data_IF_038418009763
#
_entry.id   IF_038418009763
#
_cell.length_a   1.000
_cell.length_b   1.000
_cell.length_c   1.000
_cell.angle_alpha   90.00
_cell.angle_beta   90.00
_cell.angle_gamma   90.00
#
_symmetry.space_group_name_H-M   'P 1'
#
loop_
_entity.id
_entity.type
_entity.pdbx_description
1 polymer ?
#
# COMPACT_ATOMS: atom_id res chain seq x y z
N UNK A 1 -22.87 11.43 8.07
CA UNK A 1 -22.16 10.19 8.51
C UNK A 1 -21.07 10.47 8.73
N UNK A 2 -20.25 10.45 9.50
CA UNK A 2 -18.63 10.76 9.67
C UNK A 2 -18.00 10.42 8.55
N UNK A 3 -17.11 11.22 8.32
CA UNK A 3 -16.42 11.09 7.04
C UNK A 3 -15.14 10.10 6.94
N UNK A 4 -15.18 9.69 6.32
CA UNK A 4 -14.24 8.77 6.04
C UNK A 4 -12.90 9.33 5.50
N UNK A 5 -12.12 9.48 6.75
CA UNK A 5 -10.31 9.91 6.08
C UNK A 5 -9.55 9.84 5.39
N UNK A 6 -9.06 10.05 4.74
CA UNK A 6 -8.42 10.10 3.44
C UNK A 6 -6.87 9.31 4.54
N UNK A 7 -5.83 8.15 3.98
CA UNK A 7 -4.82 8.43 4.49
C UNK A 7 -4.04 9.08 4.70
N UNK A 8 -3.76 10.28 4.21
CA UNK A 8 -3.32 11.35 4.38
C UNK A 8 -3.73 12.14 6.00
N UNK A 9 -5.09 12.14 6.00
CA UNK A 9 -5.81 12.74 7.26
C UNK A 9 -5.62 11.89 8.47
N UNK A 10 -5.85 10.52 8.16
CA UNK A 10 -5.13 9.65 9.19
C UNK A 10 -4.10 9.74 9.40
N UNK A 11 -2.85 10.02 8.53
CA UNK A 11 -1.47 10.02 9.53
C UNK A 11 -1.21 11.46 9.75
N UNK A 12 -1.81 12.16 9.34
CA UNK A 12 -1.86 13.59 10.05
C UNK A 12 -2.28 13.97 11.24
N UNK A 13 -3.43 13.40 11.48
CA UNK A 13 -4.08 12.76 12.72
C UNK A 13 -3.54 11.99 13.76
N UNK A 14 -2.29 11.19 13.65
CA UNK A 14 -1.99 10.33 14.21
C UNK A 14 -0.68 10.82 14.53
N UNK A 15 -0.13 11.69 13.58
CA UNK A 15 1.19 12.55 14.40
C UNK A 15 0.52 13.27 15.77
N UNK A 16 -0.95 14.15 15.46
CA UNK A 16 -1.10 14.58 17.09
C UNK A 16 -0.90 13.90 17.42
N UNK A 17 -1.43 12.68 17.33
CA UNK A 17 -2.04 11.42 18.69
C UNK A 17 -0.19 11.11 18.97
N UNK A 18 0.01 10.96 18.47
CA UNK A 18 1.97 10.55 18.84
C UNK A 18 2.49 11.88 19.47
N UNK A 19 2.36 12.75 19.19
CA UNK A 19 2.87 14.12 19.92
C UNK A 19 2.48 14.07 21.41
N UNK A 20 0.67 13.64 21.56
CA UNK A 20 -0.42 13.93 22.94
C UNK A 20 0.47 12.94 24.12
N UNK A 21 0.72 11.77 23.24
CA UNK A 21 0.86 10.27 23.91
C UNK A 21 2.31 10.10 24.35
N UNK A 22 3.54 10.28 23.71
CA UNK A 22 5.19 10.26 23.47
C UNK A 22 5.28 10.74 24.48
N UNK A 23 5.43 10.11 25.58
CA UNK A 23 6.30 10.26 27.05
C UNK A 23 5.56 9.98 27.79
N UNK A 24 4.04 9.54 27.78
CA UNK A 24 3.21 8.84 28.76
C UNK A 24 3.98 7.89 29.67
N UNK A 25 3.86 8.26 31.12
CA UNK A 25 4.51 7.64 32.27
C UNK A 25 3.63 7.00 33.17
N UNK A 26 2.37 7.72 32.90
CA UNK A 26 1.16 7.45 33.94
C UNK A 26 0.69 5.71 34.48
N UNK A 27 -0.08 5.74 35.33
CA UNK A 27 -0.93 4.19 35.60
C UNK A 27 -1.70 4.00 34.13
N UNK A 28 -1.69 2.42 34.28
CA UNK A 28 -2.93 1.88 32.83
C UNK A 28 -4.31 2.71 33.14
N UNK A 29 -5.00 2.41 34.24
CA UNK A 29 -6.35 3.17 34.69
C UNK A 29 -6.48 4.50 34.34
N UNK A 30 -5.60 4.86 34.08
CA UNK A 30 -5.55 6.43 34.44
C UNK A 30 -6.43 7.01 33.15
N UNK A 31 -5.55 6.91 32.09
CA UNK A 31 -5.82 7.12 30.79
C UNK A 31 -5.99 6.31 29.84
N UNK A 32 -6.06 4.76 29.96
CA UNK A 32 -6.60 3.64 28.86
C UNK A 32 -7.66 4.29 27.83
N UNK A 33 -8.87 4.78 28.71
CA UNK A 33 -10.21 5.25 27.89
C UNK A 33 -9.80 6.06 27.03
N UNK A 34 -8.81 7.30 27.59
CA UNK A 34 -9.08 8.51 26.86
C UNK A 34 -7.52 8.15 25.78
N UNK A 35 -6.73 7.55 25.90
CA UNK A 35 -5.84 6.73 24.88
C UNK A 35 -6.83 6.44 23.62
N UNK A 36 -7.96 5.58 24.27
CA UNK A 36 -8.67 4.70 22.73
C UNK A 36 -9.42 5.97 22.17
N UNK A 37 -10.48 6.53 23.07
CA UNK A 37 -11.25 7.45 22.43
C UNK A 37 -10.25 8.27 21.36
N UNK A 38 -9.07 8.90 21.30
CA UNK A 38 -8.05 9.90 20.81
C UNK A 38 -7.87 8.99 19.67
N UNK A 39 -7.64 7.77 19.68
CA UNK A 39 -7.19 6.76 18.53
C UNK A 39 -8.16 6.57 17.81
N UNK A 40 -9.42 6.52 18.16
CA UNK A 40 -10.58 6.41 17.09
C UNK A 40 -11.01 7.33 16.61
N UNK A 41 -11.06 8.74 17.66
CA UNK A 41 -10.86 9.83 16.84
C UNK A 41 -9.79 10.08 15.63
N UNK A 42 -8.61 9.74 15.82
CA UNK A 42 -7.24 9.75 14.68
C UNK A 42 -7.65 8.79 13.44
N UNK A 43 -9.05 7.87 13.22
CA UNK A 43 -8.98 7.26 12.63
C UNK A 43 -10.51 7.27 11.91
N UNK A 44 -11.28 8.86 12.24
CA UNK A 44 -12.40 9.54 12.03
C UNK A 44 -13.59 9.18 12.82
N UNK A 45 -13.59 8.25 13.28
CA UNK A 45 -14.63 7.14 14.20
C UNK A 45 -14.69 7.81 15.80
N UNK A 46 -16.10 7.99 16.21
CA UNK A 46 -16.27 8.00 17.14
C UNK A 46 -16.51 6.56 18.28
N UNK A 47 -15.55 6.21 19.19
CA UNK A 47 -15.66 5.01 19.24
C UNK A 47 -17.47 4.47 19.54
N UNK A 48 -18.23 5.11 20.46
CA UNK A 48 -19.21 4.59 20.85
C UNK A 48 -20.77 4.68 19.69
N UNK A 49 -20.16 5.21 18.80
CA UNK A 49 -20.77 4.81 17.13
C UNK A 49 -20.37 3.95 16.28
N UNK A 50 -18.69 3.64 16.65
CA UNK A 50 -18.69 2.30 15.81
C UNK A 50 -19.19 0.88 16.97
N UNK A 51 -19.94 0.98 17.94
CA UNK A 51 -20.58 0.04 19.00
C UNK A 51 -19.17 -0.21 19.22
N UNK A 52 -17.72 -0.03 19.59
CA UNK A 52 -16.90 -0.38 20.84
C UNK A 52 -17.50 -0.10 22.24
N UNK A 53 -16.84 -0.77 23.29
CA UNK A 53 -17.67 -0.41 24.33
C UNK A 53 -16.45 -0.92 25.34
N UNK A 54 -16.35 0.15 26.49
CA UNK A 54 -15.50 -0.11 27.12
C UNK A 54 -16.21 -1.09 28.36
N UNK A 55 -15.26 -1.45 28.90
CA UNK A 55 -15.00 -2.66 30.63
C UNK A 55 -16.54 -3.04 30.15
N UNK A 56 -16.67 -4.06 28.74
CA UNK A 56 -18.41 -4.31 29.12
C UNK A 56 -18.52 -6.05 29.33
N UNK A 57 -17.35 -6.26 28.61
CA UNK A 57 -17.15 -7.77 28.83
C UNK A 57 -16.81 -8.52 29.68
N UNK A 58 -17.45 -8.81 30.58
CA UNK A 58 -16.77 -9.45 32.03
C UNK A 58 -16.49 -11.19 31.54
N UNK A 59 -15.37 -11.37 30.71
CA UNK A 59 -14.76 -12.72 30.92
C UNK A 59 -14.29 -12.97 31.85
N UNK A 60 -13.86 -14.44 32.15
CA UNK A 60 -13.45 -15.30 33.86
C UNK A 60 -12.27 -14.60 34.07
N UNK A 61 -11.34 -13.81 32.92
CA UNK A 61 -9.95 -13.39 33.89
C UNK A 61 -10.47 -11.98 33.75
N UNK A 62 -11.57 -11.24 33.56
CA UNK A 62 -11.86 -10.15 34.30
C UNK A 62 -12.71 -9.08 33.27
N UNK A 63 -12.52 -7.64 32.65
CA UNK A 63 -13.07 -6.60 31.48
C UNK A 63 -12.02 -6.36 30.91
N UNK A 64 -12.70 -6.45 29.49
CA UNK A 64 -11.33 -6.23 28.64
C UNK A 64 -11.39 -4.47 28.61
N UNK A 65 -10.11 -4.21 28.32
CA UNK A 65 -10.24 -2.73 28.40
C UNK A 65 -10.95 -1.89 26.77
N UNK A 66 -11.44 -2.38 26.00
CA UNK A 66 -12.00 -2.07 24.89
C UNK A 66 -12.24 -3.51 24.00
N UNK A 67 -13.97 -3.66 24.04
CA UNK A 67 -14.45 -4.56 23.12
C UNK A 67 -15.88 -4.22 21.91
N UNK A 68 -15.41 -4.24 20.67
CA UNK A 68 -15.99 -3.79 19.71
C UNK A 68 -16.36 -5.56 19.36
N UNK A 69 -17.40 -6.24 19.45
CA UNK A 69 -18.42 -7.25 19.28
C UNK A 69 -17.54 -8.21 17.42
N UNK A 70 -17.50 -8.92 17.58
CA UNK A 70 -17.12 -9.66 15.87
C UNK A 70 -15.79 -9.04 15.80
N UNK A 71 -14.91 -8.17 15.92
CA UNK A 71 -14.23 -7.30 15.09
C UNK A 71 -12.85 -7.39 16.16
N UNK A 72 -12.87 -6.27 17.02
CA UNK A 72 -11.95 -5.90 17.73
C UNK A 72 -12.04 -6.23 19.71
N UNK A 73 -10.93 -6.53 20.07
CA UNK A 73 -10.57 -6.77 21.70
C UNK A 73 -9.05 -5.80 21.54
N UNK A 74 -9.10 -4.69 22.90
CA UNK A 74 -8.08 -3.98 23.01
C UNK A 74 -7.95 -4.09 23.92
N UNK A 75 -6.87 -4.72 24.88
CA UNK A 75 -6.01 -4.90 25.95
C UNK A 75 -4.97 -3.92 26.51
N UNK A 76 -5.13 -3.47 27.36
CA UNK A 76 -3.94 -2.28 27.68
C UNK A 76 -3.22 -2.39 28.63
N UNK A 77 -2.03 -2.46 28.92
CA UNK A 77 -0.82 -2.78 29.70
C UNK A 77 -0.77 -0.78 30.31
N UNK A 78 0.04 -1.02 31.77
CA UNK A 78 0.85 0.29 31.93
C UNK A 78 2.07 0.89 31.23
N UNK A 79 2.90 1.83 30.94
CA UNK A 79 3.54 1.78 30.08
C UNK A 79 4.99 0.95 29.99
N UNK A 80 5.27 0.96 31.36
CA UNK A 80 6.40 -0.03 31.57
C UNK A 80 6.10 -1.76 31.84
N UNK A 81 5.14 -2.05 31.42
CA UNK A 81 4.32 -3.58 31.55
C UNK A 81 4.68 -3.77 30.14
N UNK A 82 5.60 -4.63 29.93
CA UNK A 82 6.09 -5.65 28.24
C UNK A 82 4.61 -6.51 27.80
N UNK A 83 4.14 -6.09 26.69
CA UNK A 83 3.12 -6.87 25.95
C UNK A 83 2.85 -8.34 26.38
N UNK A 84 3.58 -8.79 26.51
CA UNK A 84 4.14 -10.66 26.60
C UNK A 84 2.98 -10.61 27.63
N UNK A 85 2.77 -10.18 29.06
CA UNK A 85 2.17 -10.19 30.07
C UNK A 85 0.67 -10.43 29.86
N UNK A 86 0.49 -9.57 28.77
CA UNK A 86 -1.16 -9.74 28.27
C UNK A 86 -1.35 -11.08 27.47
N UNK A 87 -0.45 -11.59 26.99
CA UNK A 87 -0.87 -13.28 26.77
C UNK A 87 -1.30 -14.10 26.64
N UNK A 88 -1.89 -14.29 28.18
CA UNK A 88 -2.87 -15.63 28.69
C UNK A 88 -4.04 -14.72 28.57
N UNK A 89 -4.52 -13.20 29.10
CA UNK A 89 -5.04 -12.67 29.17
C UNK A 89 -6.25 -12.39 27.44
N UNK A 90 -5.45 -11.74 26.64
CA UNK A 90 -5.33 -12.21 25.24
C UNK A 90 -6.32 -13.53 24.46
N UNK A 91 -5.49 -14.29 24.46
CA UNK A 91 -6.09 -15.68 24.56
C UNK A 91 -7.30 -16.20 25.01
N UNK A 92 -7.27 -16.05 26.44
CA UNK A 92 -8.53 -16.04 26.64
C UNK A 92 -9.95 -15.34 26.49
N UNK A 93 -9.73 -14.25 26.32
CA UNK A 93 -10.56 -12.96 25.67
C UNK A 93 -10.64 -12.89 24.65
N UNK A 94 -10.10 -13.42 23.86
CA UNK A 94 -10.75 -13.81 22.11
C UNK A 94 -11.50 -15.01 22.31
N UNK A 95 -10.83 -16.70 23.22
CA UNK A 95 -11.65 -17.34 23.26
C UNK A 95 -13.29 -17.15 23.80
N UNK A 96 -13.32 -16.42 25.04
CA UNK A 96 -15.09 -15.97 25.03
C UNK A 96 -15.29 -14.60 24.30
N UNK A 97 -14.72 -14.13 23.28
CA UNK A 97 -15.54 -13.13 22.70
C UNK A 97 -16.61 -13.28 22.05
N UNK A 98 -17.02 -14.19 22.03
CA UNK A 98 -17.92 -15.00 21.07
C UNK A 98 -19.48 -15.35 21.81
N UNK A 99 -20.69 -14.88 20.95
CA UNK A 99 -21.63 -14.97 22.32
C UNK A 99 -22.79 -15.32 21.11
N UNK A 100 -22.97 -16.69 20.62
CA UNK A 100 -23.90 -17.61 20.16
C UNK A 100 -25.99 -17.33 20.16
N UNK A 101 -25.97 -17.02 21.68
CA UNK A 101 -26.95 -16.44 21.67
C UNK A 101 -27.52 -14.90 20.59
N UNK A 102 -26.34 -14.44 20.66
CA UNK A 102 -26.65 -13.11 19.97
C UNK A 102 -25.96 -13.22 18.57
N UNK A 103 -25.48 -14.07 18.36
CA UNK A 103 -24.93 -14.40 16.93
C UNK A 103 -23.53 -13.56 16.47
N UNK A 104 -23.09 -13.36 17.92
CA UNK A 104 -21.65 -12.78 17.73
C UNK A 104 -20.42 -13.89 17.39
N UNK A 105 -19.62 -13.57 16.20
CA UNK A 105 -18.27 -14.24 16.44
C UNK A 105 -17.27 -13.68 16.95
N UNK A 106 -16.32 -14.70 17.75
CA UNK A 106 -15.25 -13.97 18.31
C UNK A 106 -14.22 -13.07 17.94
N UNK A 107 -14.28 -11.86 18.12
CA UNK A 107 -13.67 -11.12 17.80
C UNK A 107 -12.14 -11.22 16.72
N UNK A 108 -12.55 -10.82 15.23
CA UNK A 108 -11.51 -11.22 14.24
C UNK A 108 -10.03 -10.59 15.19
N UNK A 109 -10.00 -9.52 15.17
CA UNK A 109 -8.40 -8.82 15.76
C UNK A 109 -8.17 -8.37 17.32
N UNK A 110 -7.32 -8.70 17.74
CA UNK A 110 -6.90 -8.59 19.45
C UNK A 110 -5.65 -7.46 19.48
N UNK A 111 -5.55 -6.13 20.04
CA UNK A 111 -4.61 -5.54 20.18
C UNK A 111 -4.18 -5.56 21.67
N UNK A 112 -2.78 -5.65 22.00
CA UNK A 112 -2.37 -5.21 23.10
C UNK A 112 -1.30 -4.03 22.74
N UNK A 113 -1.80 -3.15 23.94
CA UNK A 113 -0.62 -1.97 23.40
C UNK A 113 -0.77 -1.32 25.09
N UNK A 114 0.52 -0.89 25.06
CA UNK A 114 1.35 -0.21 26.74
C UNK A 114 1.46 1.24 26.34
N UNK A 115 0.89 2.44 25.31
CA UNK A 115 0.73 3.45 25.32
C UNK A 115 2.27 3.55 23.98
N UNK A 116 3.31 2.95 24.22
CA UNK A 116 4.51 2.71 24.02
C UNK A 116 4.58 1.78 22.81
N UNK A 117 4.07 0.74 22.52
CA UNK A 117 4.05 -0.09 21.63
C UNK A 117 2.26 -0.39 21.55
N UNK A 118 2.56 -1.50 20.02
CA UNK A 118 1.24 -1.66 19.57
C UNK A 118 1.96 -3.27 19.06
N UNK A 119 0.98 -4.04 20.11
CA UNK A 119 1.28 -5.92 19.16
C UNK A 119 -0.55 -5.86 18.56
N UNK A 120 -0.41 -6.78 17.36
CA UNK A 120 -1.55 -7.31 16.66
C UNK A 120 -1.70 -8.39 16.26
N UNK A 121 -3.35 -8.85 16.71
CA UNK A 121 -3.50 -10.57 16.91
C UNK A 121 -4.56 -10.51 15.79
N UNK A 122 -4.13 -11.42 14.86
CA UNK A 122 -5.81 -12.25 14.18
C UNK A 122 -5.50 -13.68 14.46
N UNK A 123 -6.08 -13.97 15.87
CA UNK A 123 -5.52 -15.17 16.44
C UNK A 123 -6.72 -16.62 15.37
N UNK A 124 -7.74 -15.89 15.10
CA UNK A 124 -8.47 -16.95 14.23
C UNK A 124 -7.59 -18.28 12.67
N UNK A 125 -6.99 -17.18 12.28
CA UNK A 125 -5.66 -17.54 11.65
C UNK A 125 -4.50 -17.08 11.41
N UNK A 126 -4.23 -16.90 12.34
CA UNK A 126 -2.69 -16.56 12.91
C UNK A 126 -2.71 -16.59 14.49
N UNK A 127 -3.48 -18.02 15.16
CA UNK A 127 -2.81 -18.16 16.48
C UNK A 127 -1.49 -17.75 17.04
N UNK A 128 -0.23 -18.45 16.22
CA UNK A 128 1.46 -18.58 17.09
C UNK A 128 2.18 -17.11 17.15
N UNK A 129 1.67 -16.13 15.95
CA UNK A 129 2.55 -14.91 15.71
C UNK A 129 1.36 -13.90 16.04
N UNK A 130 1.54 -12.82 16.28
CA UNK A 130 1.52 -10.92 15.68
C UNK A 130 1.28 -10.89 14.52
N UNK A 131 0.54 -10.31 13.80
CA UNK A 131 -0.04 -9.84 12.06
C UNK A 131 1.27 -8.77 12.35
N UNK A 132 1.43 -7.64 13.45
CA UNK A 132 2.32 -6.53 13.43
C UNK A 132 2.85 -6.23 14.56
N UNK A 133 3.79 -5.56 15.06
CA UNK A 133 4.47 -4.94 16.50
C UNK A 133 5.32 -3.82 16.03
N UNK A 134 4.73 -3.16 16.54
CA UNK A 134 5.32 -1.57 16.29
C UNK A 134 5.63 -0.54 17.36
N UNK A 135 6.48 0.31 17.79
CA UNK A 135 6.50 1.43 18.93
C UNK A 135 5.24 2.34 18.08
N UNK A 136 4.70 3.64 19.44
CA UNK A 136 3.79 4.29 19.00
C UNK A 136 4.20 5.45 18.13
N UNK A 137 5.58 5.74 18.21
CA UNK A 137 6.73 6.68 16.63
C UNK A 137 5.96 6.52 15.55
N UNK A 138 6.02 4.98 14.81
CA UNK A 138 5.90 4.35 14.11
C UNK A 138 4.35 4.51 13.35
N UNK A 139 3.45 4.37 14.38
CA UNK A 139 1.96 4.35 14.16
C UNK A 139 1.09 4.92 13.04
N UNK A 140 1.23 6.42 12.56
CA UNK A 140 1.54 7.38 11.59
C UNK A 140 1.54 6.41 10.41
N UNK A 141 3.13 6.12 10.32
CA UNK A 141 3.57 5.31 9.15
C UNK A 141 2.45 4.08 9.22
N UNK A 142 2.39 3.08 10.12
CA UNK A 142 1.67 1.98 9.77
C UNK A 142 0.01 2.61 10.21
N UNK A 143 -0.05 3.15 10.11
CA UNK A 143 -1.82 3.54 10.13
C UNK A 143 -2.89 2.77 9.49
N UNK A 144 -2.43 1.57 7.91
CA UNK A 144 -3.03 0.58 7.66
C UNK A 144 -3.48 -0.42 8.40
N UNK A 145 -2.46 -0.74 9.52
CA UNK A 145 -2.84 -1.95 10.43
C UNK A 145 -3.64 -2.16 11.21
N UNK A 146 -4.26 -0.96 11.21
CA UNK A 146 -5.97 -0.74 12.25
C UNK A 146 -7.11 0.09 11.22
N UNK A 147 -7.00 -0.28 10.08
CA UNK A 147 -8.01 0.47 9.66
C UNK A 147 -9.47 -0.46 10.28
N UNK A 148 -9.54 -1.24 10.69
CA UNK A 148 -10.49 -1.53 11.18
C UNK A 148 -11.16 -0.32 12.19
N UNK A 149 -10.60 0.13 12.46
CA UNK A 149 -10.74 0.96 13.84
C UNK A 149 -11.90 2.39 12.89
N UNK A 150 -11.20 2.53 11.67
CA UNK A 150 -12.35 3.82 10.49
C UNK A 150 -13.09 2.68 10.13
N UNK A 151 -13.35 1.56 9.62
CA UNK A 151 -14.52 0.61 9.15
C UNK A 151 -14.19 -0.61 9.65
N UNK A 152 -15.35 -1.44 9.68
CA UNK A 152 -15.37 -2.64 9.69
C UNK A 152 -14.90 -3.21 8.49
N UNK A 153 -15.13 -2.59 7.29
CA UNK A 153 -15.54 -3.35 5.78
C UNK A 153 -14.15 -3.02 5.58
N UNK A 154 -13.01 -2.07 6.11
CA UNK A 154 -11.89 -2.52 5.71
C UNK A 154 -10.88 -3.22 6.20
N UNK A 155 -9.83 -3.98 5.47
CA UNK A 155 -8.82 -4.92 5.32
C UNK A 155 -7.35 -4.38 6.23
N UNK A 156 -7.41 -4.55 7.32
CA UNK A 156 -6.21 -3.90 7.64
C UNK A 156 -4.45 -4.40 6.65
N UNK A 157 -4.15 -3.61 6.44
CA UNK A 157 -2.14 -4.23 6.49
C UNK A 157 -1.22 -4.70 7.17
N UNK A 158 -0.61 -5.97 7.04
CA UNK A 158 0.47 -6.30 7.56
C UNK A 158 2.01 -6.45 7.38
N UNK A 159 1.59 -6.41 6.08
CA UNK A 159 3.54 -6.69 5.88
C UNK A 159 4.63 -6.00 6.16
N UNK A 160 5.31 -5.93 6.83
CA UNK A 160 6.34 -5.62 7.07
C UNK A 160 7.16 -5.29 6.34
N UNK A 161 7.42 -6.60 5.87
CA UNK A 161 8.49 -6.87 4.39
C UNK A 161 8.23 -5.97 3.33
N UNK A 162 7.08 -6.08 2.69
CA UNK A 162 6.35 -4.88 2.05
C UNK A 162 6.76 -3.80 2.01
N UNK A 163 6.53 -3.36 3.20
CA UNK A 163 6.94 -2.10 3.60
C UNK A 163 8.89 -1.08 3.35
N UNK A 164 9.12 -2.33 4.11
CA UNK A 164 10.92 -2.27 4.32
C UNK A 164 11.42 -2.01 2.51
N UNK A 165 10.69 -3.28 2.22
CA UNK A 165 11.36 -3.22 0.68
C UNK A 165 10.52 -2.08 -0.37
N UNK A 166 9.87 -1.43 -0.10
CA UNK A 166 9.15 -0.31 -0.74
C UNK A 166 10.10 0.98 -0.50
N UNK A 167 10.33 0.98 0.58
CA UNK A 167 10.85 1.69 1.38
C UNK A 167 12.59 1.92 0.54
N UNK A 168 13.24 0.57 0.77
CA UNK A 168 14.55 0.62 -0.03
C UNK A 168 14.49 1.14 -1.44
N UNK A 169 13.65 0.31 -2.06
CA UNK A 169 13.78 0.54 -3.41
C UNK A 169 13.34 1.82 -3.82
N UNK A 170 12.44 3.03 -2.97
CA UNK A 170 12.10 4.19 -3.18
C UNK A 170 13.38 5.16 -2.73
N UNK A 171 14.01 4.98 -2.15
CA UNK A 171 15.70 5.53 -2.08
C UNK A 171 16.68 4.90 -3.56
N UNK A 172 16.48 4.41 -3.59
CA UNK A 172 17.74 3.69 -5.09
C UNK A 172 17.15 4.69 -6.26
N UNK A 173 15.56 4.61 -6.27
CA UNK A 173 14.69 5.56 -7.42
C UNK A 173 15.14 7.04 -7.32
N UNK A 174 14.77 7.29 -5.59
CA UNK A 174 14.93 8.98 -5.61
C UNK A 174 16.35 9.45 -5.99
N UNK A 175 17.56 8.16 -5.49
CA UNK A 175 18.92 9.03 -5.75
C UNK A 175 19.10 8.84 -7.29
N UNK A 176 18.57 8.13 -7.99
CA UNK A 176 19.39 8.23 -9.18
C UNK A 176 18.64 9.43 -10.19
N UNK A 177 16.94 9.71 -9.81
CA UNK A 177 16.54 10.80 -10.20
C UNK A 177 17.46 12.29 -9.68
N UNK A 178 17.55 12.43 -8.13
CA UNK A 178 18.04 13.54 -7.53
C UNK A 178 19.53 13.52 -8.61
N UNK A 179 20.46 12.85 -8.57
CA UNK A 179 21.50 13.06 -9.32
C UNK A 179 21.72 13.34 -10.82
N UNK A 180 20.72 12.72 -11.62
CA UNK A 180 19.97 13.10 -13.18
C UNK A 180 19.91 14.70 -13.10
N UNK A 181 18.72 14.95 -12.09
CA UNK A 181 18.59 16.25 -12.02
C UNK A 181 18.93 17.38 -11.74
N UNK A 182 20.23 17.23 -10.53
CA UNK A 182 21.14 18.37 -10.33
C UNK A 182 22.71 18.02 -11.07
N UNK A 183 22.66 17.18 -12.06
CA UNK A 183 23.55 17.39 -13.06
C UNK A 183 22.77 17.94 -14.27
N UNK A 184 21.59 18.20 -14.11
CA UNK A 184 21.44 18.54 -15.33
C UNK A 184 21.42 17.45 -16.85
N UNK A 185 21.25 16.37 -16.64
CA UNK A 185 21.61 15.36 -17.57
C UNK A 185 20.41 15.39 -18.51
N UNK A 186 19.64 15.62 -18.62
CA UNK A 186 18.27 16.16 -19.42
C UNK A 186 17.54 17.01 -19.39
N UNK A 187 16.57 17.19 -20.08
CA UNK A 187 15.58 18.12 -19.51
C UNK A 187 14.60 17.72 -18.39
N UNK A 188 14.35 18.23 -17.39
CA UNK A 188 13.91 17.58 -16.50
C UNK A 188 12.52 17.07 -16.66
N UNK A 189 11.75 17.53 -17.66
CA UNK A 189 10.73 16.66 -17.72
C UNK A 189 11.00 14.98 -18.78
N UNK A 190 11.89 15.19 -19.47
CA UNK A 190 12.47 14.23 -20.18
C UNK A 190 13.14 13.21 -19.01
N UNK A 191 13.71 13.68 -18.24
CA UNK A 191 14.34 12.85 -16.55
C UNK A 191 13.19 12.10 -16.14
N UNK A 192 12.20 12.63 -15.78
CA UNK A 192 10.80 12.41 -15.15
C UNK A 192 10.35 11.43 -15.84
N UNK A 193 10.09 11.59 -16.87
CA UNK A 193 9.53 10.52 -18.21
C UNK A 193 10.42 9.66 -18.18
N UNK A 194 11.76 9.79 -17.82
CA UNK A 194 12.55 8.05 -18.12
C UNK A 194 12.70 7.31 -16.55
N UNK A 195 12.51 8.18 -15.54
CA UNK A 195 12.62 7.41 -14.21
C UNK A 195 10.86 6.27 -14.13
N UNK A 196 10.05 7.17 -14.05
CA UNK A 196 8.76 6.40 -14.48
C UNK A 196 8.85 5.58 -15.63
N UNK A 197 9.13 5.43 -16.66
CA UNK A 197 9.30 4.41 -17.49
C UNK A 197 10.57 3.13 -16.85
N UNK A 198 11.52 3.75 -16.47
CA UNK A 198 12.41 2.31 -15.72
C UNK A 198 11.60 2.06 -14.25
N UNK A 199 10.80 2.64 -13.56
CA UNK A 199 10.03 1.80 -12.44
C UNK A 199 8.69 1.02 -13.06
N UNK A 200 8.19 1.55 -14.04
CA UNK A 200 7.28 0.62 -15.02
C UNK A 200 7.83 -0.79 -15.56
N UNK A 201 9.55 -0.41 -15.98
CA UNK A 201 9.77 -1.69 -16.04
C UNK A 201 10.54 -2.72 -15.14
N UNK A 202 10.71 -2.21 -14.25
CA UNK A 202 10.70 -3.04 -12.58
C UNK A 202 9.70 -3.89 -11.98
N UNK A 203 8.36 -2.57 -11.90
CA UNK A 203 7.13 -4.22 -12.11
C UNK A 203 7.20 -4.78 -13.14
N UNK A 204 7.52 -4.77 -14.61
CA UNK A 204 6.68 -5.36 -15.54
C UNK A 204 7.55 -6.91 -15.54
N UNK A 205 9.21 -6.72 -15.42
CA UNK A 205 9.64 -7.64 -15.28
C UNK A 205 9.32 -8.56 -13.98
N UNK A 206 9.18 -8.34 -12.70
CA UNK A 206 8.31 -8.93 -11.83
C UNK A 206 6.82 -9.55 -12.15
N UNK A 207 6.47 -8.82 -12.72
CA UNK A 207 4.69 -9.35 -12.75
C UNK A 207 4.87 -9.72 -14.22
N UNK A 208 6.21 -10.50 -14.92
CA UNK A 208 5.79 -11.59 -15.64
C UNK A 208 5.49 -10.88 -17.01
N UNK A 209 4.91 -9.48 -16.91
CA UNK A 209 4.48 -8.50 -18.58
C UNK A 209 5.97 -8.67 -19.63
N UNK A 210 7.57 -8.86 -19.08
CA UNK A 210 8.88 -8.56 -19.40
C UNK A 210 9.39 -9.81 -19.35
N UNK A 211 9.52 -10.92 -20.39
CA UNK A 211 9.73 -11.84 -19.93
C UNK A 211 11.71 -11.66 -20.05
N UNK A 212 12.36 -12.43 -19.46
CA UNK A 212 13.68 -12.52 -19.79
C UNK A 212 14.24 -11.01 -19.11
N UNK A 213 13.76 -10.33 -18.31
CA UNK A 213 14.59 -9.40 -17.85
C UNK A 213 15.27 -8.10 -18.58
N UNK A 214 14.79 -7.78 -19.13
CA UNK A 214 15.15 -6.61 -20.40
C UNK A 214 15.85 -5.58 -19.79
N UNK A 215 15.49 -5.26 -18.89
CA UNK A 215 16.14 -3.81 -18.37
C UNK A 215 17.12 -3.83 -17.55
N UNK A 216 16.78 -5.24 -16.16
CA UNK A 216 17.94 -5.64 -15.38
C UNK A 216 19.22 -6.12 -16.27
N UNK A 217 18.84 -6.86 -17.19
CA UNK A 217 20.02 -7.34 -18.19
C UNK A 217 20.76 -6.24 -18.99
N UNK A 218 19.94 -5.10 -19.42
CA UNK A 218 20.86 -4.14 -19.87
C UNK A 218 21.38 -3.66 -19.28
N UNK A 219 20.55 -2.90 -17.86
CA UNK A 219 21.85 -2.27 -16.83
C UNK A 219 23.07 -3.27 -16.39
N UNK A 220 22.84 -4.75 -16.18
CA UNK A 220 24.08 -5.15 -16.12
C UNK A 220 25.61 -5.53 -17.13
N UNK A 221 24.61 -5.17 -18.60
CA UNK A 221 25.52 -5.52 -19.44
C UNK A 221 26.38 -3.63 -19.66
N UNK A 222 25.42 -2.68 -19.44
CA UNK A 222 26.39 -1.27 -19.23
C UNK A 222 27.54 -1.26 -18.20
N UNK A 223 27.52 -1.76 -16.94
CA UNK A 223 28.12 -1.39 -15.84
C UNK A 223 29.76 -2.76 -16.41
N UNK A 224 28.97 -3.71 -17.24
CA UNK A 224 30.42 -4.31 -17.54
C UNK A 224 31.15 -3.49 -18.60
N UNK A 225 30.67 -2.55 -19.23
CA UNK A 225 31.22 -1.57 -20.59
C UNK A 225 32.10 -0.39 -19.89
N UNK A 226 33.25 -0.36 -20.32
CA UNK A 226 34.39 0.39 -20.10
C UNK A 226 33.52 2.01 -20.53
N UNK A 227 32.69 2.12 -21.67
CA UNK A 227 32.19 3.32 -21.84
C UNK A 227 30.56 3.12 -22.18
N UNK A 228 29.89 3.07 -20.81
CA UNK A 228 28.40 2.79 -21.16
C UNK A 228 27.52 3.79 -22.00
N UNK A 229 26.64 3.07 -22.36
CA UNK A 229 25.65 4.15 -23.12
C UNK A 229 24.36 3.85 -22.84
N UNK A 230 24.00 4.04 -21.84
CA UNK A 230 22.55 4.29 -21.61
C UNK A 230 21.23 4.97 -22.00
N UNK A 231 21.77 6.05 -22.78
CA UNK A 231 20.79 6.72 -23.83
C UNK A 231 20.18 5.93 -24.62
N UNK A 232 21.19 5.26 -25.10
CA UNK A 232 21.08 4.20 -26.45
C UNK A 232 20.39 2.77 -26.13
N UNK A 233 20.91 2.00 -25.27
CA UNK A 233 20.41 0.92 -24.62
C UNK A 233 19.07 0.94 -23.83
N UNK A 234 18.93 1.48 -23.13
CA UNK A 234 17.66 2.08 -22.26
C UNK A 234 16.43 2.52 -23.06
N UNK A 235 16.92 3.45 -24.02
CA UNK A 235 15.84 3.99 -24.63
C UNK A 235 15.80 3.27 -26.30
N UNK A 236 16.77 2.55 -26.43
CA UNK A 236 15.98 1.54 -27.56
C UNK A 236 15.10 0.96 -26.82
N UNK A 237 15.25 0.11 -25.60
CA UNK A 237 14.16 -1.04 -24.59
C UNK A 237 12.77 0.24 -24.81
N UNK A 238 12.99 1.22 -24.57
CA UNK A 238 11.79 1.77 -24.64
C UNK A 238 11.08 2.07 -25.77
N UNK A 239 11.73 2.32 -26.62
CA UNK A 239 11.29 2.49 -28.12
C UNK A 239 10.56 0.91 -28.61
N UNK A 240 10.71 0.06 -28.05
CA UNK A 240 10.41 -1.52 -28.32
C UNK A 240 9.13 -1.51 -27.52
N UNK A 241 9.13 -1.04 -26.29
CA UNK A 241 7.82 -1.31 -25.22
C UNK A 241 6.46 -0.11 -26.36
N UNK A 242 7.16 0.90 -26.97
CA UNK A 242 6.24 1.61 -27.75
C UNK A 242 5.78 0.96 -29.24
N UNK A 243 6.60 0.05 -29.68
CA UNK A 243 6.64 -0.47 -31.25
C UNK A 243 5.14 -1.49 -31.01
N UNK A 244 4.52 -1.60 -32.44
CA UNK A 244 3.87 -1.88 -32.71
C UNK A 244 4.40 -2.96 -33.30
N UNK A 245 3.75 -4.75 -32.86
CA UNK A 245 4.43 -5.69 -33.62
C UNK A 245 5.90 -6.44 -33.16
N UNK A 246 6.46 -7.69 -33.47
CA UNK A 246 7.25 -8.40 -32.76
C UNK A 246 8.50 -8.13 -33.61
N UNK A 247 9.12 -7.23 -34.19
CA UNK A 247 10.16 -7.34 -35.11
C UNK A 247 11.11 -6.44 -34.00
N UNK A 248 12.04 -6.59 -34.62
CA UNK A 248 13.74 -6.10 -33.31
C UNK A 248 13.83 -6.24 -32.13
N UNK A 249 13.10 -7.66 -31.60
CA UNK A 249 13.54 -7.67 -29.97
C UNK A 249 14.02 -8.73 -30.50
N UNK A 250 15.60 -8.67 -30.10
CA UNK A 250 16.35 -9.95 -30.48
C UNK A 250 17.12 -9.59 -29.10
N UNK A 251 18.18 -10.90 -28.89
CA UNK A 251 19.10 -10.86 -28.01
C UNK A 251 18.37 -10.52 -26.38
N UNK A 252 19.01 -9.09 -25.67
CA UNK A 252 18.42 -9.15 -24.45
C UNK A 252 17.08 -8.27 -24.52
N UNK A 253 16.66 -8.29 -25.60
CA UNK A 253 15.16 -7.53 -25.95
C UNK A 253 14.17 -8.56 -26.26
N UNK A 254 14.46 -9.88 -26.35
CA UNK A 254 13.28 -10.95 -26.47
C UNK A 254 12.84 -11.03 -24.89
N UNK A 255 11.67 -11.29 -25.73
CA UNK A 255 10.24 -11.33 -24.31
C UNK A 255 9.76 -9.69 -23.70
N UNK A 256 10.24 -8.68 -24.59
CA UNK A 256 9.24 -7.79 -24.59
C UNK A 256 8.60 -7.54 -25.63
N UNK A 257 7.19 -7.03 -25.29
CA UNK A 257 6.37 -6.95 -26.02
C UNK A 257 5.50 -5.10 -25.85
N UNK A 258 4.73 -5.05 -26.97
CA UNK A 258 4.05 -4.03 -27.37
C UNK A 258 3.44 -3.41 -25.61
N UNK A 259 3.99 -2.62 -25.29
CA UNK A 259 2.86 -1.88 -24.14
C UNK A 259 2.15 -0.49 -24.62
N UNK A 260 0.58 -1.09 -24.93
CA UNK A 260 0.01 0.14 -25.02
C UNK A 260 -0.20 1.05 -23.91
N UNK A 261 -0.25 2.32 -24.74
CA UNK A 261 -0.50 3.44 -23.09
C UNK A 261 0.24 4.86 -23.76
N UNK A 262 -0.16 5.72 -22.45
CA UNK A 262 0.57 7.13 -23.02
C UNK A 262 2.24 7.16 -22.47
N UNK A 263 2.35 6.03 -21.92
CA UNK A 263 3.45 6.35 -20.68
C UNK A 263 4.94 5.75 -22.06
N UNK A 264 5.14 5.48 -22.86
CA UNK A 264 5.87 4.91 -23.64
C UNK A 264 5.64 5.75 -25.13
N UNK A 265 5.02 6.35 -25.18
CA UNK A 265 4.48 7.26 -26.66
C UNK A 265 5.54 8.10 -26.18
N UNK A 266 6.78 8.56 -25.61
CA UNK A 266 7.52 9.51 -25.82
C UNK A 266 8.46 8.71 -25.23
N UNK A 267 9.18 7.61 -26.00
CA UNK A 267 10.18 7.02 -25.15
C UNK A 267 11.52 8.51 -25.09
N UNK A 268 11.90 7.66 -23.50
CA UNK A 268 12.79 8.79 -22.94
C UNK A 268 14.16 8.07 -23.21
N UNK A 269 15.21 9.04 -23.53
CA UNK A 269 16.35 8.90 -23.58
C UNK A 269 17.41 9.00 -22.66
N UNK A 270 18.30 8.91 -21.28
CA UNK A 270 18.85 9.93 -20.39
C UNK A 270 20.26 9.15 -20.35
N UNK A 271 21.81 9.84 -20.59
CA UNK A 271 22.83 8.67 -20.32
C UNK A 271 22.65 8.78 -18.84
N UNK A 272 22.84 7.34 -18.06
CA UNK A 272 23.95 7.48 -16.71
C UNK A 272 25.23 7.59 -16.62
N UNK A 273 25.50 8.13 -15.70
CA UNK A 273 27.02 7.61 -14.90
C UNK A 273 26.82 6.23 -14.12
N UNK A 274 27.70 5.77 -13.78
CA UNK A 274 28.68 4.45 -13.16
C UNK A 274 27.80 4.20 -11.75
N UNK A 275 27.88 5.71 -10.78
CA UNK A 275 27.01 4.79 -9.69
C UNK A 275 25.34 5.23 -9.93
N UNK A 276 24.69 6.37 -10.79
CA UNK A 276 23.77 6.03 -11.36
C UNK A 276 22.82 4.85 -11.75
N UNK A 277 23.47 3.98 -12.72
CA UNK A 277 23.77 2.62 -13.19
C UNK A 277 23.39 1.79 -12.04
N UNK A 278 24.60 1.80 -10.91
CA UNK A 278 24.40 1.25 -9.72
C UNK A 278 23.11 1.21 -8.75
N UNK A 279 22.89 2.53 -8.86
CA UNK A 279 21.15 2.50 -8.30
C UNK A 279 20.37 2.21 -8.65
N UNK A 280 20.16 1.81 -9.80
CA UNK A 280 19.30 1.82 -11.17
C UNK A 280 19.60 0.17 -10.71
N UNK A 281 20.50 -0.69 -10.76
CA UNK A 281 20.98 -2.48 -10.41
C UNK A 281 20.23 -2.70 -9.56
N UNK A 282 20.60 -1.79 -8.25
CA UNK A 282 19.90 -2.33 -6.79
C UNK A 282 18.40 -2.44 -6.28
N UNK A 283 18.59 -1.58 -7.15
CA UNK A 283 16.59 -0.87 -7.84
C UNK A 283 16.27 -2.29 -8.15
N UNK A 284 16.37 -2.92 -9.25
CA UNK A 284 16.77 -3.99 -10.12
C UNK A 284 16.65 -5.15 -8.91
N UNK A 285 17.29 -5.60 -8.21
CA UNK A 285 17.41 -6.84 -7.15
C UNK A 285 16.38 -6.78 -6.26
N UNK A 286 15.52 -5.83 -6.06
CA UNK A 286 14.39 -6.04 -5.18
C UNK A 286 13.41 -6.48 -5.95
N UNK A 287 12.57 -7.49 -4.83
CA UNK A 287 11.19 -8.35 -5.36
C UNK A 287 10.24 -7.46 -6.10
N UNK A 288 9.87 -6.56 -7.12
CA UNK A 288 8.61 -5.97 -7.40
C UNK A 288 7.50 -6.45 -7.10
N UNK A 289 7.47 -7.34 -6.90
CA UNK A 289 5.81 -8.24 -6.53
C UNK A 289 5.62 -7.67 -5.34
N UNK A 290 6.54 -7.69 -4.35
CA UNK A 290 6.75 -7.12 -3.16
C UNK A 290 6.51 -5.81 -2.87
N UNK A 291 6.83 -5.01 -3.59
CA UNK A 291 6.72 -3.36 -3.35
C UNK A 291 5.69 -3.15 -3.31
N UNK A 292 5.07 -2.64 -2.48
CA UNK A 292 3.67 -1.82 -2.25
C UNK A 292 3.65 0.05 -3.54
N UNK A 293 2.29 -0.45 -4.69
CA UNK A 293 2.39 0.88 -5.52
C UNK A 293 2.30 2.08 -4.92
N UNK A 294 2.02 2.32 -3.37
CA UNK A 294 2.18 3.52 -2.99
C UNK A 294 3.89 4.27 -3.25
N UNK A 295 4.47 2.92 -3.67
CA UNK A 295 6.25 3.89 -4.17
C UNK A 295 5.75 4.98 -5.13
N UNK A 296 4.56 4.61 -5.79
CA UNK A 296 4.25 6.02 -6.60
C UNK A 296 4.01 7.05 -6.13
N UNK A 297 3.53 7.30 -5.29
CA UNK A 297 3.12 8.58 -4.13
C UNK A 297 4.67 9.04 -3.64
N UNK A 298 5.44 8.00 -3.11
CA UNK A 298 6.55 8.36 -2.29
C UNK A 298 7.96 8.94 -3.59
N UNK A 299 7.82 8.68 -4.66
CA UNK A 299 8.86 8.79 -6.00
C UNK A 299 8.21 9.95 -6.09
N UNK A 300 7.09 10.52 -7.01
CA UNK A 300 6.46 11.63 -7.14
C UNK A 300 6.31 12.32 -5.82
N UNK A 301 6.64 12.53 -4.19
CA UNK A 301 7.15 13.33 -3.72
C UNK A 301 8.46 13.92 -3.80
N UNK A 302 9.82 13.58 -4.03
CA UNK A 302 10.66 12.81 -4.17
C UNK A 302 11.35 13.94 -5.21
N UNK A 303 10.46 12.84 -6.26
CA UNK A 303 11.17 13.49 -7.42
C UNK A 303 10.03 14.83 -8.14
N UNK A 304 8.74 15.45 -7.40
CA UNK A 304 8.15 16.22 -8.49
C UNK A 304 8.77 17.51 -7.24
N UNK A 305 8.86 17.80 -6.52
CA UNK A 305 8.67 18.66 -5.58
C UNK A 305 7.70 19.27 -5.40
N UNK A 306 7.12 20.37 -4.10
CA UNK A 306 6.24 20.79 -4.10
C UNK A 306 5.05 21.41 -5.14
N UNK A 307 5.88 22.02 -5.72
CA UNK A 307 5.28 22.89 -6.91
C UNK A 307 4.58 22.64 -8.03
N UNK A 308 5.24 21.25 -8.45
CA UNK A 308 4.49 20.34 -9.40
C UNK A 308 3.57 19.37 -9.21
N UNK A 309 2.93 19.39 -7.81
CA UNK A 309 2.42 18.22 -7.81
C UNK A 309 0.76 18.85 -7.87
N UNK A 310 0.53 19.93 -7.72
CA UNK A 310 -0.39 21.32 -8.02
C UNK A 310 -1.03 21.23 -9.55
N UNK A 311 0.64 21.22 -10.12
CA UNK A 311 -0.06 21.34 -11.40
C UNK A 311 -0.25 20.20 -11.92
N UNK A 312 -0.09 19.05 -11.96
CA UNK A 312 -0.40 17.93 -12.26
C UNK A 312 -1.46 17.46 -11.90
N UNK A 313 -2.14 17.72 -10.47
CA UNK A 313 -3.73 17.51 -9.68
C UNK A 313 -3.32 16.08 -9.55
N UNK A 314 -1.77 15.90 -9.10
CA UNK A 314 -1.37 14.21 -8.80
C UNK A 314 -1.39 14.31 -7.48
N UNK A 315 -2.61 14.27 -6.34
CA UNK A 315 -2.81 13.21 -5.47
C UNK A 315 -3.07 12.05 -5.64
N UNK A 316 -1.56 11.33 -5.21
CA UNK A 316 -1.75 9.94 -5.38
C UNK A 316 -2.98 9.61 -4.44
N UNK A 317 -3.58 8.64 -4.57
CA UNK A 317 -4.59 8.11 -3.67
C UNK A 317 -3.83 6.52 -3.50
N UNK A 318 -4.12 6.43 -1.97
CA UNK A 318 -3.29 5.59 -1.15
C UNK A 318 -4.41 4.34 -1.24
N UNK A 319 -3.44 2.73 -1.46
CA UNK A 319 -4.17 1.77 -1.88
C UNK A 319 -5.40 1.92 -0.80
N UNK A 320 -5.09 2.13 0.60
CA UNK A 320 -6.18 2.21 1.45
C UNK A 320 -7.54 3.04 0.91
N UNK A 321 -7.57 4.09 0.57
CA UNK A 321 -8.16 4.52 -0.05
C UNK A 321 -9.07 4.43 -1.17
N UNK A 322 -8.19 3.89 -2.30
CA UNK A 322 -8.91 3.02 -3.16
C UNK A 322 -9.67 2.36 -3.14
N UNK A 323 -9.05 0.94 -1.53
CA UNK A 323 -9.62 0.16 -1.23
C UNK A 323 -11.51 0.09 -0.52
N UNK A 324 -11.83 1.74 -0.37
CA UNK A 324 -12.87 2.09 0.51
C UNK A 324 -13.87 2.45 -0.72
N UNK A 325 -13.57 2.45 -1.83
CA UNK A 325 -14.36 2.64 -2.77
C UNK A 325 -14.38 1.09 -3.56
N UNK A 326 -13.29 0.33 -4.09
CA UNK A 326 -12.97 -0.90 -4.62
C UNK A 326 -13.24 -2.12 -3.81
N UNK A 327 -13.49 -1.92 -2.63
CA UNK A 327 -14.29 -3.31 -1.93
C UNK A 327 -15.75 -3.45 -1.79
N UNK A 328 -16.52 -1.96 -1.31
CA UNK A 328 -17.61 -2.37 -1.65
C UNK A 328 -18.41 -2.02 -2.79
N UNK A 329 -17.58 -1.83 -3.78
CA UNK A 329 -18.27 -1.50 -5.25
C UNK A 329 -17.99 -2.48 -6.15
N UNK A 330 -16.43 -3.27 -6.25
CA UNK A 330 -16.24 -4.43 -6.60
C UNK A 330 -16.13 -5.46 -6.02
N UNK A 331 -15.21 -5.68 -4.95
CA UNK A 331 -14.84 -7.11 -4.63
C UNK A 331 -15.75 -7.62 -3.63
N UNK A 332 -16.45 -6.78 -2.96
CA UNK A 332 -17.99 -7.42 -1.79
C UNK A 332 -18.94 -8.12 -2.86
N UNK A 333 -19.14 -7.36 -4.12
CA UNK A 333 -20.61 -7.95 -4.93
C UNK A 333 -19.95 -9.33 -5.92
N UNK A 334 -18.77 -9.35 -6.13
CA UNK A 334 -17.72 -10.73 -6.98
C UNK A 334 -18.16 -11.79 -5.68
N UNK A 335 -17.38 -11.50 -4.48
CA UNK A 335 -17.04 -12.53 -3.64
C UNK A 335 -18.72 -13.13 -3.27
N UNK A 336 -19.54 -12.14 -2.45
CA UNK A 336 -20.61 -12.58 -2.76
C UNK A 336 -21.21 -13.55 -3.45
N UNK A 337 -21.31 -13.24 -4.23
CA UNK A 337 -21.33 -14.07 -6.03
C UNK A 337 -21.12 -15.38 -6.35
N UNK A 338 -19.72 -15.43 -5.68
CA UNK A 338 -18.38 -16.49 -5.47
C UNK A 338 -18.80 -17.69 -4.45
N UNK A 339 -19.13 -16.73 -3.53
CA UNK A 339 -19.90 -17.78 -2.56
C UNK A 339 -21.26 -18.28 -2.29
N UNK A 340 -22.14 -17.69 -3.35
CA UNK A 340 -23.56 -18.08 -3.74
C UNK A 340 -23.48 -19.07 -4.54
N UNK A 341 -22.44 -19.44 -5.13
CA UNK A 341 -22.56 -20.30 -6.60
C UNK A 341 -22.20 -21.87 -5.91
N UNK A 342 -23.21 -22.29 -6.41
CA UNK A 342 -22.96 -24.48 -6.11
C UNK A 342 -22.90 -25.13 -7.03
N UNK A 343 -23.02 -24.81 -8.18
CA UNK A 343 -22.74 -25.76 -9.12
C UNK A 343 -21.42 -25.65 -10.16
N UNK A 344 -20.85 -26.61 -10.94
CA UNK A 344 -19.86 -26.16 -12.13
C UNK A 344 -19.55 -25.25 -12.87
N UNK A 345 -21.42 -25.18 -13.29
CA UNK A 345 -21.75 -24.52 -14.71
C UNK A 345 -22.26 -22.59 -14.57
N UNK A 346 -22.64 -22.71 -12.78
CA UNK A 346 -22.62 -21.12 -12.18
C UNK A 346 -21.58 -20.80 -12.03
N UNK A 347 -20.06 -21.47 -11.86
CA UNK A 347 -19.06 -20.73 -11.30
C UNK A 347 -18.58 -20.69 -12.87
N UNK A 348 -18.52 -21.43 -13.51
CA UNK A 348 -18.28 -21.12 -15.41
C UNK A 348 -18.48 -19.60 -15.86
N UNK A 349 -20.19 -19.89 -15.90
CA UNK A 349 -21.12 -18.49 -16.02
C UNK A 349 -20.23 -16.95 -15.48
N UNK A 350 -20.06 -17.16 -14.10
CA UNK A 350 -19.62 -16.11 -12.93
C UNK A 350 -18.10 -15.88 -14.10
N UNK A 351 -17.52 -17.11 -13.72
CA UNK A 351 -15.78 -16.47 -14.68
C UNK A 351 -16.11 -15.57 -15.67
N UNK A 352 -17.04 -16.43 -16.82
CA UNK A 352 -17.13 -15.36 -17.97
C UNK A 352 -17.53 -13.61 -17.77
N UNK A 353 -18.86 -13.76 -16.88
CA UNK A 353 -19.49 -12.31 -16.12
C UNK A 353 -17.81 -11.37 -15.94
N UNK A 354 -17.02 -12.26 -15.00
CA UNK A 354 -15.91 -11.32 -14.60
C UNK A 354 -14.77 -11.32 -15.19
N UNK A 355 -14.34 -11.92 -16.54
CA UNK A 355 -13.83 -11.92 -17.44
C UNK A 355 -14.34 -10.65 -18.51
N UNK A 356 -15.46 -10.74 -18.61
CA UNK A 356 -15.96 -9.78 -19.43
C UNK A 356 -16.21 -7.73 -18.58
N UNK A 357 -16.00 -7.95 -17.10
CA UNK A 357 -16.19 -7.20 -16.37
C UNK A 357 -15.06 -5.84 -16.65
N UNK A 358 -15.49 -4.70 -16.81
CA UNK A 358 -14.95 -3.48 -16.98
C UNK A 358 -14.81 -2.38 -16.05
N UNK A 359 -13.98 -2.08 -15.60
CA UNK A 359 -13.99 -0.61 -14.69
C UNK A 359 -13.15 0.19 -15.30
N UNK A 360 -14.07 1.29 -15.45
CA UNK A 360 -13.87 3.19 -16.08
C UNK A 360 -13.50 3.77 -15.04
N UNK A 361 -11.74 4.35 -14.65
CA UNK A 361 -11.36 5.45 -14.27
C UNK A 361 -11.24 6.25 -15.09
N UNK A 362 -12.10 7.79 -15.18
CA UNK A 362 -12.40 8.38 -15.97
C UNK A 362 -11.39 9.26 -15.53
N UNK A 363 -10.40 9.60 -14.40
CA UNK A 363 -9.32 10.54 -13.98
C UNK A 363 -7.97 9.83 -13.87
N UNK A 364 -8.18 8.81 -14.21
CA UNK A 364 -6.46 8.03 -14.50
C UNK A 364 -5.72 9.14 -14.93
N UNK A 365 -4.81 9.61 -14.18
CA UNK A 365 -3.65 10.64 -14.36
C UNK A 365 -4.24 11.91 -15.67
N UNK A 366 -5.12 12.77 -15.15
CA UNK A 366 -5.62 13.77 -15.61
C UNK A 366 -4.60 14.99 -15.67
N UNK A 367 -3.94 15.28 -17.28
CA UNK A 367 -3.30 16.12 -17.55
C UNK A 367 -3.82 17.69 -17.18
N UNK A 368 -3.89 18.85 -16.39
CA UNK A 368 -4.52 19.54 -16.43
C UNK A 368 -4.01 20.59 -17.66
N UNK A 369 -4.93 21.10 -18.33
CA UNK A 369 -5.31 21.57 -19.77
C UNK A 369 -6.03 20.47 -21.21
N UNK A 370 -6.20 19.61 -20.51
CA UNK A 370 -7.21 18.75 -21.78
C UNK A 370 -9.23 19.49 -21.65
N UNK A 371 -9.70 19.60 -22.48
CA UNK A 371 -10.88 20.58 -22.75
C UNK A 371 -11.90 19.32 -22.30
N UNK A 372 -13.09 19.96 -21.34
CA UNK A 372 -14.22 18.77 -21.36
C UNK A 372 -14.74 18.19 -21.88
N UNK A 373 -14.45 18.21 -23.54
CA UNK A 373 -15.65 17.54 -24.44
C UNK A 373 -15.01 16.83 -25.18
N UNK A 374 -13.79 15.83 -24.55
CA UNK A 374 -13.39 14.94 -25.57
C UNK A 374 -13.63 13.70 -24.67
N UNK A 375 -14.68 12.53 -25.44
CA UNK A 375 -14.75 11.64 -24.49
C UNK A 375 -13.35 10.38 -24.62
N UNK A 376 -12.73 10.63 -23.75
CA UNK A 376 -11.62 9.29 -23.59
C UNK A 376 -11.90 8.67 -23.25
N UNK A 377 -11.83 7.16 -23.69
CA UNK A 377 -12.50 5.64 -23.43
C UNK A 377 -11.23 5.38 -23.10
N UNK A 378 -10.82 5.48 -21.49
CA UNK A 378 -9.77 5.27 -20.71
C UNK A 378 -10.03 3.55 -20.23
N UNK A 379 -10.23 2.64 -20.34
CA UNK A 379 -10.15 0.97 -19.86
C UNK A 379 -9.22 0.68 -19.27
N UNK A 380 -9.47 0.59 -18.21
CA UNK A 380 -8.65 -0.43 -17.50
C UNK A 380 -9.14 -2.13 -17.72
N UNK A 381 -8.43 -2.48 -18.12
CA UNK A 381 -8.45 -4.01 -17.95
C UNK A 381 -7.15 -4.44 -16.84
N UNK A 382 -8.11 -4.86 -15.54
CA UNK A 382 -7.38 -5.26 -14.47
C UNK A 382 -7.14 -6.45 -14.91
#
# INVERSE_FOLDING_TARGET
MPGVRSGLEIQQALKAFVTKWSGYAGSERAEAQSFLNDLFAAYGTDRSEAGALFESFSASAGFMDLFLPGVLIVEMKAPHVPLEKAKDQRVRYWQESSDSAKDIPAARYVVACNFGEFEIWEPGRFPNEARSRFPLSELPDRYDALLFLQSQTMEPVFSEHRRTLTTDAAVHVAALYTSLADRSAAPIDEIQRFVMQLVWCLFAEDLGMLDGYPLQNSVDALLKEQHPDSAKDIGYLFTLLNQKGNHNRQGRYEGTRYVNGELFQQPAAVFMNRDELEHLRDAAEFNWRAVDPTIFGSLMEGVLGQERRDMLGAHYTHEADIMKIVSPTIIRPWRERIEATTTPQEARDLLDDLCAFRVLDPAFMRKSGVSRDTPAERLLLL
#
